data_IF_709381757751
#
_entry.id   IF_709381757751
#
_cell.length_a   1.000
_cell.length_b   1.000
_cell.length_c   1.000
_cell.angle_alpha   90.00
_cell.angle_beta   90.00
_cell.angle_gamma   90.00
#
_symmetry.space_group_name_H-M   'P 1'
#
loop_
_entity.id
_entity.type
_entity.pdbx_description
1 polymer ?
#
# COMPACT_ATOMS: atom_id res chain seq x y z
N UNK A 1 -10.80 -20.54 -11.52
CA UNK A 1 -9.88 -19.07 -11.81
C UNK A 1 -10.81 -17.92 -11.34
N UNK A 2 -10.52 -17.76 -9.24
CA UNK A 2 -11.49 -16.95 -8.58
C UNK A 2 -11.76 -15.23 -8.79
N UNK A 3 -13.01 -15.18 -9.53
CA UNK A 3 -12.94 -13.66 -9.84
C UNK A 3 -13.24 -13.01 -8.56
N UNK A 4 -11.99 -11.89 -8.31
CA UNK A 4 -11.67 -10.86 -7.15
C UNK A 4 -12.59 -9.51 -7.97
N UNK A 5 -13.79 -9.61 -7.12
CA UNK A 5 -14.34 -8.29 -7.50
C UNK A 5 -15.29 -7.65 -6.64
N UNK A 6 -14.23 -8.04 -5.26
CA UNK A 6 -14.83 -7.12 -3.74
C UNK A 6 -13.78 -5.73 -3.78
N UNK A 7 -15.07 -4.37 -3.88
CA UNK A 7 -14.29 -3.22 -3.71
C UNK A 7 -13.57 -3.58 -2.29
N UNK A 8 -12.25 -3.26 -2.17
CA UNK A 8 -11.95 -3.04 -0.68
C UNK A 8 -10.42 -4.04 -1.04
N UNK A 9 -10.22 -4.91 -1.77
CA UNK A 9 -9.18 -6.06 -1.93
C UNK A 9 -7.80 -5.49 -2.38
N UNK A 10 -7.25 -4.65 -1.34
CA UNK A 10 -6.09 -4.17 -1.38
C UNK A 10 -5.02 -5.19 -1.60
N UNK A 11 -3.78 -5.12 -2.29
CA UNK A 11 -2.49 -6.06 -2.47
C UNK A 11 -1.39 -4.62 -1.92
N UNK A 12 -0.24 -5.29 -1.20
CA UNK A 12 0.37 -4.61 -0.32
C UNK A 12 1.68 -5.67 -1.10
N UNK A 13 2.63 -4.59 -1.41
CA UNK A 13 3.80 -5.15 -2.00
C UNK A 13 5.31 -4.13 -0.91
N UNK A 14 6.68 -4.72 -1.06
CA UNK A 14 7.48 -3.78 -0.14
C UNK A 14 8.70 -4.01 -1.92
N UNK A 15 9.01 -2.82 -2.37
CA UNK A 15 9.98 -2.57 -2.90
C UNK A 15 11.28 -2.28 -2.69
N UNK A 16 12.28 -2.99 -2.73
CA UNK A 16 13.81 -2.46 -2.58
C UNK A 16 14.53 -1.69 -3.45
N UNK A 17 14.99 -0.86 -2.82
CA UNK A 17 16.22 0.28 -4.03
C UNK A 17 17.53 -0.82 -4.09
N UNK A 18 18.11 -0.42 -4.49
CA UNK A 18 19.65 -0.65 -4.65
C UNK A 18 20.48 -0.81 -3.61
N UNK A 19 20.85 -1.83 -3.64
CA UNK A 19 21.81 -2.22 -2.21
C UNK A 19 20.82 -2.20 -0.91
N UNK A 20 19.58 -2.61 -1.13
CA UNK A 20 18.46 -2.55 -0.44
C UNK A 20 17.99 -0.95 0.43
N UNK A 21 19.34 -0.15 0.05
CA UNK A 21 19.42 0.90 0.78
C UNK A 21 18.29 1.74 0.96
N UNK A 22 17.15 1.86 0.59
CA UNK A 22 15.90 2.45 0.46
C UNK A 22 14.53 1.42 0.08
N UNK A 23 13.41 1.90 0.67
CA UNK A 23 12.64 0.74 0.79
C UNK A 23 10.90 1.56 0.31
N UNK A 24 10.16 1.02 -0.38
CA UNK A 24 8.80 1.56 -0.46
C UNK A 24 7.62 0.92 -0.34
N UNK A 25 6.87 1.16 0.38
CA UNK A 25 5.44 0.28 0.39
C UNK A 25 4.67 0.54 -0.60
N UNK A 26 4.14 0.05 -1.23
CA UNK A 26 3.37 0.20 -2.01
C UNK A 26 1.35 -0.86 -1.80
N UNK A 27 0.49 -0.03 -1.67
CA UNK A 27 -0.89 -0.33 -1.52
C UNK A 27 -1.57 -0.39 -3.07
N UNK A 28 -2.29 -1.23 -3.68
CA UNK A 28 -3.25 -1.28 -4.37
C UNK A 28 -4.43 -1.61 -4.14
N UNK A 29 -5.77 -0.71 -4.63
CA UNK A 29 -6.86 -1.52 -4.84
C UNK A 29 -7.20 -1.69 -6.67
N UNK A 30 -7.33 -2.81 -6.42
CA UNK A 30 -7.75 -3.67 -8.11
C UNK A 30 -8.20 -3.52 -8.84
N UNK A 31 -9.45 -2.94 -8.29
CA UNK A 31 -10.72 -2.78 -8.87
C UNK A 31 -10.49 -1.18 -9.58
N UNK A 32 -10.04 -0.51 -9.12
CA UNK A 32 -10.22 1.25 -9.61
C UNK A 32 -8.51 1.16 -9.79
N UNK A 33 -7.53 0.46 -9.64
CA UNK A 33 -6.18 0.43 -9.84
C UNK A 33 -5.01 1.54 -9.26
N UNK A 34 -6.05 2.16 -8.40
CA UNK A 34 -5.45 3.34 -7.44
C UNK A 34 -4.00 2.38 -7.12
N UNK A 35 -3.24 3.17 -6.97
CA UNK A 35 -1.43 2.72 -6.36
C UNK A 35 -1.37 3.95 -5.36
N UNK A 36 -1.12 3.54 -3.97
CA UNK A 36 -0.24 4.92 -3.36
C UNK A 36 1.20 4.03 -3.13
N UNK A 37 1.88 4.75 -3.11
CA UNK A 37 3.64 4.78 -3.06
C UNK A 37 4.16 5.63 -1.60
N UNK A 38 4.22 4.35 -0.70
CA UNK A 38 4.61 5.22 0.95
C UNK A 38 6.49 4.85 0.60
N UNK A 39 7.17 6.24 0.78
CA UNK A 39 8.65 5.70 1.24
C UNK A 39 8.79 5.43 2.67
N UNK A 40 9.85 4.37 2.72
CA UNK A 40 9.90 4.14 4.31
C UNK A 40 11.40 4.52 4.15
N UNK A 41 11.22 4.66 6.01
CA UNK A 41 12.95 5.23 6.68
C UNK A 41 13.88 3.25 6.58
N UNK A 42 12.79 2.40 6.45
CA UNK A 42 13.33 0.84 6.55
C UNK A 42 12.25 0.10 6.42
N UNK A 43 12.90 -1.73 6.11
CA UNK A 43 11.82 -2.38 5.46
C UNK A 43 11.07 -3.10 6.96
N UNK A 44 10.94 -2.14 7.97
CA UNK A 44 10.36 -3.07 9.24
C UNK A 44 8.76 -3.06 9.21
N UNK A 45 8.08 -4.07 10.10
CA UNK A 45 6.99 -3.92 9.68
C UNK A 45 6.09 -2.56 10.33
N UNK A 46 6.48 -2.14 11.46
CA UNK A 46 6.43 -0.98 12.18
C UNK A 46 6.33 -0.01 11.35
N UNK A 47 7.35 0.52 10.46
CA UNK A 47 7.64 1.39 9.23
C UNK A 47 6.93 1.63 8.34
N UNK A 48 6.20 0.13 7.98
CA UNK A 48 5.26 -0.02 7.16
C UNK A 48 3.93 -0.02 7.20
N UNK A 49 3.71 -0.48 8.60
CA UNK A 49 2.14 0.12 8.97
C UNK A 49 2.07 1.48 8.89
N UNK A 50 2.71 2.37 9.74
CA UNK A 50 2.74 3.45 10.11
C UNK A 50 2.47 4.29 8.96
N UNK A 51 3.63 3.72 8.04
CA UNK A 51 3.63 4.79 6.22
C UNK A 51 2.05 4.72 5.45
N UNK A 52 1.67 3.72 5.33
CA UNK A 52 0.95 3.47 4.65
C UNK A 52 -0.85 3.69 5.53
N UNK A 53 -0.95 3.76 7.36
CA UNK A 53 -2.10 4.57 7.39
C UNK A 53 -1.77 5.86 7.43
N UNK A 54 -0.71 6.61 7.61
CA UNK A 54 -0.49 8.19 7.17
C UNK A 54 -0.95 7.91 5.70
N UNK A 55 -0.10 7.26 4.22
CA UNK A 55 -1.06 7.63 3.04
C UNK A 55 -2.34 7.16 2.93
N UNK A 56 -3.38 6.30 3.47
CA UNK A 56 -4.37 6.24 3.63
C UNK A 56 -5.39 7.58 4.23
N UNK A 57 -4.84 8.16 5.22
CA UNK A 57 -5.18 9.44 5.38
C UNK A 57 -5.68 10.93 4.07
N UNK A 58 -5.01 10.53 3.07
CA UNK A 58 -5.09 10.84 1.85
C UNK A 58 -6.42 10.47 0.82
N UNK A 59 -7.04 9.34 0.96
CA UNK A 59 -8.18 8.92 0.83
C UNK A 59 -9.15 9.04 0.90
N UNK A 60 -10.10 9.48 -0.27
CA UNK A 60 -11.55 9.61 0.20
C UNK A 60 -11.89 8.76 1.26
N UNK A 61 -12.78 9.28 2.27
CA UNK A 61 -13.36 7.80 3.07
C UNK A 61 -14.08 6.46 2.56
N UNK A 62 -14.43 6.84 1.43
CA UNK A 62 -15.44 5.74 0.61
C UNK A 62 -14.33 4.68 0.32
N UNK A 63 -13.33 5.23 -0.03
CA UNK A 63 -12.16 4.19 -0.78
C UNK A 63 -11.60 2.93 0.80
N UNK A 64 -11.48 3.94 1.96
CA UNK A 64 -10.90 3.70 3.17
C UNK A 64 -11.82 2.19 3.85
N UNK A 65 -13.34 1.78 3.54
CA UNK A 65 -13.74 1.03 4.05
C UNK A 65 -13.78 -0.08 3.04
N UNK A 66 -13.29 -1.09 3.83
CA UNK A 66 -13.26 -2.56 3.47
C UNK A 66 -13.74 -3.42 4.34
#
# INVERSE_FOLDING_TARGET
VQERKIPGHWEADLIKGKDNKSSIATLIERNTRLCILATLPDAKAESVRKALTEALKYLPAELRKS
#
